data_IF_287535205635
#
_entry.id   IF_287535205635
#
_cell.length_a   1.000
_cell.length_b   1.000
_cell.length_c   1.000
_cell.angle_alpha   90.00
_cell.angle_beta   90.00
_cell.angle_gamma   90.00
#
_symmetry.space_group_name_H-M   'P 1'
#
loop_
_entity.id
_entity.type
_entity.pdbx_description
1 polymer ?
#
# COMPACT_ATOMS: atom_id res chain seq x y z
N UNK A 1 11.42 -9.26 4.98
CA UNK A 1 11.78 -10.27 4.32
C UNK A 1 12.18 -9.56 2.88
N UNK A 2 13.35 -9.52 2.38
CA UNK A 2 13.57 -8.88 0.78
C UNK A 2 13.75 -9.62 -0.39
N UNK A 3 12.30 -9.74 -1.56
CA UNK A 3 13.02 -10.13 -2.20
C UNK A 3 12.58 -9.51 -3.99
N UNK A 4 13.08 -8.16 -3.46
CA UNK A 4 13.19 -6.87 -4.50
C UNK A 4 14.03 -7.69 -6.01
N UNK A 5 14.11 -7.04 -6.72
CA UNK A 5 14.28 -7.03 -8.60
C UNK A 5 13.95 -8.48 -8.94
N UNK A 6 13.54 -8.95 -8.60
CA UNK A 6 13.03 -10.26 -8.99
C UNK A 6 11.91 -10.13 -10.71
N UNK A 7 12.48 -10.33 -11.30
CA UNK A 7 11.93 -9.33 -12.76
C UNK A 7 10.91 -10.23 -13.23
N UNK A 8 11.06 -11.78 -13.19
CA UNK A 8 10.32 -13.07 -13.43
C UNK A 8 9.37 -13.41 -12.45
N UNK A 9 9.19 -13.09 -11.08
CA UNK A 9 8.27 -12.86 -10.13
C UNK A 9 7.35 -12.60 -10.73
N UNK A 10 6.03 -13.49 -10.83
CA UNK A 10 4.88 -13.71 -11.37
C UNK A 10 3.96 -13.80 -9.92
N UNK A 11 4.06 -14.72 -9.20
CA UNK A 11 3.70 -14.86 -7.39
C UNK A 11 4.62 -14.72 -6.85
N UNK A 12 4.12 -14.12 -5.97
CA UNK A 12 4.71 -14.16 -4.01
C UNK A 12 4.93 -15.43 -3.66
N UNK A 13 5.98 -16.42 -3.40
CA UNK A 13 5.90 -17.29 -2.57
C UNK A 13 5.08 -17.53 -1.49
N UNK A 14 4.57 -18.40 -1.26
CA UNK A 14 3.92 -18.50 0.09
C UNK A 14 4.22 -18.49 1.14
N UNK A 15 3.97 -17.66 2.03
CA UNK A 15 4.97 -17.11 2.98
C UNK A 15 3.12 -16.86 4.28
N UNK A 16 2.31 -18.06 4.15
CA UNK A 16 1.01 -17.72 4.82
C UNK A 16 1.27 -18.14 6.22
N UNK A 17 2.61 -19.11 6.45
CA UNK A 17 3.14 -19.27 8.01
C UNK A 17 3.51 -18.56 8.37
N UNK A 18 4.37 -17.29 8.02
CA UNK A 18 4.83 -16.20 8.72
C UNK A 18 4.56 -15.62 9.56
N UNK A 19 3.75 -16.20 9.85
CA UNK A 19 2.96 -14.59 11.09
C UNK A 19 3.54 -13.97 11.95
N UNK A 20 4.85 -13.72 12.04
CA UNK A 20 5.74 -12.66 12.74
C UNK A 20 6.37 -11.90 11.59
N UNK A 21 6.60 -11.77 10.59
CA UNK A 21 6.54 -11.54 9.24
C UNK A 21 5.92 -9.65 9.40
N UNK A 22 6.86 -8.79 10.14
CA UNK A 22 6.38 -7.51 10.49
C UNK A 22 6.90 -6.59 8.91
N UNK A 23 7.85 -6.92 7.87
CA UNK A 23 8.26 -6.28 6.77
C UNK A 23 8.26 -7.10 5.33
N UNK A 24 7.69 -6.76 4.43
CA UNK A 24 8.07 -7.31 3.31
C UNK A 24 8.22 -6.23 1.97
N UNK A 25 9.43 -6.66 1.57
CA UNK A 25 9.82 -5.75 0.02
C UNK A 25 10.06 -6.39 -1.09
N UNK A 26 9.16 -5.98 -1.84
CA UNK A 26 8.83 -6.99 -3.20
C UNK A 26 9.15 -5.34 -4.34
N UNK A 27 10.27 -4.51 -4.30
CA UNK A 27 10.19 -3.32 -5.17
C UNK A 27 10.90 -4.18 -6.33
N UNK A 28 10.13 -3.75 -7.58
CA UNK A 28 11.18 -3.96 -8.97
C UNK A 28 10.90 -5.31 -9.44
N UNK A 29 9.81 -5.54 -9.03
CA UNK A 29 9.20 -7.25 -9.15
C UNK A 29 8.26 -6.52 -10.61
N UNK A 30 8.92 -6.56 -11.91
CA UNK A 30 8.04 -5.90 -12.97
C UNK A 30 6.94 -7.10 -13.07
N UNK A 31 7.44 -8.91 -13.15
CA UNK A 31 6.24 -9.51 -13.62
C UNK A 31 5.36 -9.75 -12.60
N UNK A 32 5.24 -9.37 -11.56
CA UNK A 32 3.86 -9.02 -10.62
C UNK A 32 2.83 -8.93 -10.78
N UNK A 33 1.68 -9.13 -10.79
CA UNK A 33 0.35 -9.36 -11.21
C UNK A 33 -0.65 -8.56 -10.24
N UNK A 34 -0.95 -9.43 -9.61
CA UNK A 34 -1.62 -9.33 -8.17
C UNK A 34 -0.70 -9.68 -7.01
N UNK A 35 -1.09 -9.74 -5.67
CA UNK A 35 -0.88 -10.48 -4.23
C UNK A 35 -2.00 -11.55 -4.12
N UNK A 36 -1.33 -12.29 -3.64
CA UNK A 36 -2.27 -13.52 -3.44
C UNK A 36 -2.97 -13.23 -2.03
N UNK A 37 -4.02 -13.95 -1.72
CA UNK A 37 -5.21 -13.43 -0.84
C UNK A 37 -4.63 -14.18 0.15
N UNK A 38 -3.35 -14.98 0.37
CA UNK A 38 -2.92 -15.64 2.13
C UNK A 38 -2.16 -14.48 3.05
N UNK A 39 -1.70 -13.41 2.30
CA UNK A 39 -1.37 -12.04 2.48
C UNK A 39 -2.08 -11.64 3.60
N UNK A 40 -3.56 -12.03 3.67
CA UNK A 40 -4.73 -11.27 5.17
C UNK A 40 -3.78 -12.57 6.41
N UNK A 41 -3.24 -13.32 6.18
CA UNK A 41 -2.49 -14.15 7.56
C UNK A 41 -1.69 -13.79 7.75
N UNK A 42 -0.96 -12.39 7.53
CA UNK A 42 0.36 -11.65 7.87
C UNK A 42 -0.12 -11.11 8.62
N UNK A 43 -0.54 -11.23 9.88
CA UNK A 43 -1.31 -10.48 11.07
C UNK A 43 -0.50 -9.79 11.39
N UNK A 44 0.93 -9.76 11.80
CA UNK A 44 2.15 -8.96 12.06
C UNK A 44 2.75 -7.79 10.76
N UNK A 45 2.12 -7.78 9.57
CA UNK A 45 2.85 -6.86 8.71
C UNK A 45 2.60 -5.66 8.83
N UNK A 46 3.60 -4.89 8.97
CA UNK A 46 3.38 -3.48 9.24
C UNK A 46 4.22 -2.43 8.45
N UNK A 47 4.85 -3.33 7.49
CA UNK A 47 5.89 -2.23 6.45
C UNK A 47 5.82 -3.30 4.78
N UNK A 48 4.59 -2.72 4.05
CA UNK A 48 4.81 -3.11 2.64
C UNK A 48 5.25 -2.59 1.58
N UNK A 49 6.11 -3.17 0.73
CA UNK A 49 6.66 -1.90 0.12
C UNK A 49 6.90 -2.64 -1.59
N UNK A 50 6.51 -2.17 -2.61
CA UNK A 50 6.38 -2.58 -3.81
C UNK A 50 6.57 -1.63 -4.88
N UNK A 51 7.32 -0.43 -4.98
CA UNK A 51 8.08 0.31 -5.82
C UNK A 51 8.58 -0.29 -6.95
N UNK A 52 7.82 0.23 -8.05
CA UNK A 52 7.94 -0.28 -9.42
C UNK A 52 7.48 -1.86 -9.90
N UNK A 53 6.60 -2.24 -9.25
CA UNK A 53 5.72 -3.41 -9.81
C UNK A 53 5.03 -2.73 -11.19
N UNK A 54 6.04 -2.38 -12.14
CA UNK A 54 4.85 -1.94 -13.17
C UNK A 54 3.72 -2.92 -13.33
N UNK A 55 3.92 -4.26 -13.79
CA UNK A 55 2.37 -4.97 -14.11
C UNK A 55 1.44 -4.70 -13.04
N UNK A 56 1.31 -5.16 -12.08
CA UNK A 56 0.44 -4.59 -10.92
C UNK A 56 -0.74 -3.71 -10.99
N UNK A 57 -1.66 -4.40 -11.43
CA UNK A 57 -2.75 -4.09 -11.61
C UNK A 57 -3.72 -3.57 -10.47
N UNK A 58 -4.15 -4.71 -9.35
CA UNK A 58 -4.94 -4.71 -8.55
C UNK A 58 -4.17 -4.85 -7.08
N UNK A 59 -4.56 -4.67 -5.96
CA UNK A 59 -4.44 -5.61 -4.61
C UNK A 59 -5.64 -6.23 -4.54
N UNK A 60 -5.97 -7.52 -4.28
CA UNK A 60 -7.12 -8.33 -4.35
C UNK A 60 -8.51 -7.24 -3.08
N UNK A 61 -9.24 -7.23 -3.80
CA UNK A 61 -10.21 -7.02 -2.87
C UNK A 61 -10.52 -7.91 -1.32
N UNK A 62 -10.69 -7.53 -0.12
CA UNK A 62 -10.27 -8.35 0.63
C UNK A 62 -9.53 -8.70 1.99
N UNK A 63 -8.19 -8.19 1.66
CA UNK A 63 -7.10 -8.37 2.39
C UNK A 63 -6.68 -7.25 3.29
N UNK A 64 -7.76 -7.59 4.67
CA UNK A 64 -7.58 -6.55 5.64
C UNK A 64 -6.34 -6.64 6.53
N UNK A 65 -5.09 -6.28 5.81
CA UNK A 65 -3.56 -6.07 6.49
C UNK A 65 -4.10 -5.36 7.94
N UNK A 66 -4.62 -5.51 8.45
CA UNK A 66 -5.05 -4.88 10.09
C UNK A 66 -3.55 -4.61 10.77
N UNK A 67 -2.56 -4.63 10.53
CA UNK A 67 -1.34 -4.35 11.16
C UNK A 67 -0.38 -3.49 10.69
N UNK A 68 -0.98 -3.50 8.90
CA UNK A 68 -0.27 -2.58 8.09
C UNK A 68 -0.37 -1.00 7.93
N UNK A 69 1.00 -0.27 8.72
CA UNK A 69 1.07 0.83 8.87
C UNK A 69 1.73 1.75 7.75
N UNK A 70 2.73 0.93 6.98
CA UNK A 70 3.54 1.67 6.02
C UNK A 70 3.03 0.97 4.49
N UNK A 71 2.50 1.52 3.39
CA UNK A 71 2.45 1.26 2.13
C UNK A 71 3.46 1.85 0.93
N UNK A 72 3.83 1.27 0.46
CA UNK A 72 4.45 1.78 -0.52
C UNK A 72 4.20 1.46 -2.32
N UNK A 73 3.37 1.59 -3.08
CA UNK A 73 3.08 1.20 -4.23
C UNK A 73 3.50 2.49 -5.54
N UNK A 74 4.38 2.87 -4.98
CA UNK A 74 5.17 4.29 -6.24
C UNK A 74 5.81 3.61 -7.16
N UNK A 75 5.50 4.13 -8.59
CA UNK A 75 5.79 3.41 -9.93
C UNK A 75 5.18 2.36 -10.01
N UNK A 76 3.99 1.67 -9.45
CA UNK A 76 3.23 1.10 -10.10
C UNK A 76 1.97 1.43 -11.13
N UNK A 77 2.83 1.43 -12.33
CA UNK A 77 2.13 2.43 -13.69
C UNK A 77 0.94 1.83 -14.21
N UNK A 78 0.51 0.37 -13.70
CA UNK A 78 -0.67 -0.09 -14.01
C UNK A 78 -1.91 -0.33 -12.93
N UNK A 79 -1.47 0.17 -12.03
CA UNK A 79 -2.46 0.10 -10.56
C UNK A 79 -3.17 1.67 -10.91
N UNK A 80 -4.63 1.35 -11.33
CA UNK A 80 -5.11 2.28 -11.88
C UNK A 80 -6.17 2.66 -10.80
N UNK A 81 -6.69 1.78 -9.65
CA UNK A 81 -7.55 1.34 -8.73
C UNK A 81 -7.22 1.41 -7.57
N UNK A 82 -7.80 2.52 -6.42
CA UNK A 82 -7.28 2.80 -4.75
C UNK A 82 -7.03 1.18 -4.70
N UNK A 83 -6.05 0.86 -3.67
CA UNK A 83 -6.27 -0.84 -3.13
C UNK A 83 -6.87 -0.28 -2.19
N UNK A 84 -8.10 -1.82 -1.46
CA UNK A 84 -8.77 -1.89 -0.35
C UNK A 84 -7.92 -2.49 0.75
N UNK A 85 -7.46 -1.48 1.53
CA UNK A 85 -6.17 -1.55 2.48
C UNK A 85 -7.41 -1.14 3.82
N UNK A 86 -6.32 -1.50 5.13
CA UNK A 86 -7.05 -0.80 6.16
C UNK A 86 -6.46 0.47 6.53
N UNK A 87 -7.85 0.82 7.48
CA UNK A 87 -7.53 2.31 8.04
C UNK A 87 -6.69 2.75 8.51
N UNK A 88 -5.46 1.46 9.46
CA UNK A 88 -4.34 1.77 10.34
C UNK A 88 -3.32 2.11 9.68
N UNK A 89 -3.07 2.36 8.04
CA UNK A 89 -2.29 3.06 7.33
C UNK A 89 -1.44 4.70 8.26
N UNK A 90 -0.36 4.66 7.98
CA UNK A 90 0.30 5.59 8.41
C UNK A 90 0.88 6.65 7.11
N UNK A 91 1.50 5.67 6.66
CA UNK A 91 2.25 6.45 5.29
C UNK A 91 1.60 5.69 4.06
N UNK A 92 0.77 6.31 2.96
CA UNK A 92 0.97 5.52 2.00
C UNK A 92 1.26 6.51 0.61
N UNK A 93 1.76 5.58 -0.14
CA UNK A 93 2.70 6.34 -1.24
C UNK A 93 2.36 5.44 -2.75
N UNK A 94 1.57 6.09 -3.40
CA UNK A 94 0.88 6.03 -4.31
C UNK A 94 1.37 6.83 -5.93
N UNK A 95 2.75 7.65 -5.72
CA UNK A 95 3.55 8.45 -6.70
C UNK A 95 3.32 8.02 -8.22
N UNK A 96 3.30 8.12 -9.36
CA UNK A 96 3.57 7.37 -10.37
C UNK A 96 2.87 6.18 -10.73
N UNK A 97 1.62 5.91 -10.30
CA UNK A 97 0.22 5.13 -10.07
C UNK A 97 -0.50 5.60 -11.22
N UNK A 98 -1.51 4.74 -11.88
CA UNK A 98 -2.74 5.26 -12.41
C UNK A 98 -3.69 5.76 -11.67
N UNK A 99 -3.60 5.88 -10.31
CA UNK A 99 -4.81 5.81 -9.69
C UNK A 99 -4.77 7.16 -9.66
N UNK A 100 -5.94 7.71 -9.68
CA UNK A 100 -7.00 9.15 -10.03
C UNK A 100 -7.39 9.57 -8.94
N UNK A 101 -8.43 8.45 -7.87
CA UNK A 101 -9.16 9.04 -7.05
C UNK A 101 -8.96 7.82 -5.93
N UNK A 102 -9.17 8.29 -4.34
CA UNK A 102 -9.61 7.89 -3.18
C UNK A 102 -10.79 7.98 -2.53
N UNK A 103 -10.90 6.54 -1.57
CA UNK A 103 -11.87 6.86 -0.79
C UNK A 103 -12.28 8.64 0.02
N UNK A 104 -13.88 8.95 -0.22
CA UNK A 104 -13.44 9.60 0.95
C UNK A 104 -13.51 10.01 2.35
N UNK A 105 -13.36 8.88 2.92
CA UNK A 105 -12.86 8.31 4.29
C UNK A 105 -11.61 8.20 4.55
N UNK A 106 -11.02 8.56 3.56
CA UNK A 106 -9.28 8.53 3.74
C UNK A 106 -9.10 9.44 4.81
N UNK A 107 -9.78 10.75 4.70
CA UNK A 107 -9.53 11.92 5.74
C UNK A 107 -9.61 11.74 6.89
N UNK A 108 -10.72 10.56 7.33
CA UNK A 108 -11.21 10.25 8.38
C UNK A 108 -10.01 8.85 9.09
N UNK A 109 -9.30 8.47 8.67
CA UNK A 109 -8.05 7.84 8.82
C UNK A 109 -7.10 8.23 9.84
N UNK A 110 -7.10 7.53 11.11
CA UNK A 110 -6.94 7.86 12.83
C UNK A 110 -5.45 8.03 12.53
N UNK A 111 -4.44 7.07 11.40
CA UNK A 111 -3.23 7.31 11.71
C UNK A 111 -2.80 7.74 10.27
N UNK A 112 -3.09 8.09 9.64
CA UNK A 112 -2.78 8.60 8.15
C UNK A 112 -1.79 9.95 8.64
N UNK A 113 -0.54 10.25 7.88
CA UNK A 113 0.31 11.10 8.68
C UNK A 113 0.72 11.08 6.93
N UNK A 114 0.72 10.49 6.06
CA UNK A 114 1.45 11.33 4.94
C UNK A 114 0.46 10.30 3.89
N UNK A 115 -0.21 10.78 2.67
CA UNK A 115 -0.63 10.33 1.47
C UNK A 115 0.25 10.74 0.16
N UNK A 116 1.00 10.37 -0.67
CA UNK A 116 1.59 10.68 -1.52
C UNK A 116 0.39 9.95 -3.21
N UNK A 117 0.43 10.97 -4.14
CA UNK A 117 -0.73 10.61 -5.24
C UNK A 117 -0.28 11.35 -6.79
N UNK A 118 -0.20 10.39 -7.65
CA UNK A 118 -0.09 11.08 -9.07
C UNK A 118 -0.87 12.15 -8.85
N UNK A 119 -0.04 13.48 -9.28
CA UNK A 119 -0.61 14.58 -9.73
C UNK A 119 -1.26 15.27 -8.63
N UNK A 120 -1.46 14.76 -7.45
CA UNK A 120 -1.80 15.54 -6.44
C UNK A 120 -0.25 16.37 -6.01
N UNK A 121 -0.76 17.72 -6.21
CA UNK A 121 0.42 18.67 -5.48
C UNK A 121 0.31 18.40 -3.87
N UNK A 122 1.07 17.83 -3.52
CA UNK A 122 1.42 17.76 -2.29
C UNK A 122 0.04 18.81 -1.49
N UNK A 123 -0.82 17.58 -0.37
CA UNK A 123 -1.77 17.94 0.34
C UNK A 123 -0.50 18.17 1.50
N UNK A 124 0.21 19.57 1.52
CA UNK A 124 0.57 19.58 3.20
C UNK A 124 -0.37 19.20 4.12
N UNK A 125 -0.22 18.36 4.80
CA UNK A 125 -1.14 18.48 6.19
C UNK A 125 -1.54 19.27 7.18
N UNK A 126 -2.71 20.04 7.39
CA UNK A 126 -2.43 21.01 8.60
C UNK A 126 -2.30 22.12 8.14
N UNK A 127 -2.81 23.05 8.81
CA UNK A 127 -3.52 23.51 9.82
C UNK A 127 -5.19 23.34 9.89
N UNK A 128 -5.87 22.36 10.55
CA UNK A 128 -7.16 22.75 11.19
C UNK A 128 -7.82 21.77 12.07
N UNK A 129 -7.18 21.32 12.90
CA UNK A 129 -7.56 20.88 14.34
C UNK A 129 -7.21 21.56 15.07
N UNK A 130 -8.05 22.80 15.17
CA UNK A 130 -7.45 23.82 16.13
C UNK A 130 -8.28 24.54 16.38
N UNK A 131 -10.01 24.74 15.66
CA UNK A 131 -11.02 25.51 15.77
C UNK A 131 -12.48 24.37 15.52
N UNK A 132 -12.60 23.72 16.60
CA UNK A 132 -13.56 23.15 16.92
C UNK A 132 -13.73 22.32 18.45
N UNK A 133 -13.13 23.18 19.11
CA UNK A 133 -13.85 23.10 21.10
C UNK A 133 -13.66 24.34 21.39
N UNK A 134 -14.79 24.80 20.99
CA UNK A 134 -15.68 25.85 22.05
C UNK A 134 -16.97 26.37 21.42
#
# INVERSE_FOLDING_TARGET
>A
MDMSYSLNLKEVPNLSNATNLETLILNACESLVEIPTWFQNLSRLKNLKMVGCKKLEVLPININLKSLCHLDLSHCTQLKTFPEISTSIEYLDLEYTGVEEVPSSIRSWPNLAKLSMPGYKSLRMFPDVLDSME
#
